data_IF_538159780347
#
_entry.id   IF_538159780347
#
_cell.length_a   1.000
_cell.length_b   1.000
_cell.length_c   1.000
_cell.angle_alpha   90.00
_cell.angle_beta   90.00
_cell.angle_gamma   90.00
#
_symmetry.space_group_name_H-M   'P 1'
#
loop_
_entity.id
_entity.type
_entity.pdbx_description
1 polymer ?
#
# COMPACT_ATOMS: atom_id res chain seq x y z
N UNK A 1 6.03 8.61 7.80
CA UNK A 1 6.53 10.21 7.77
C UNK A 1 7.88 10.47 8.89
N UNK A 2 8.07 9.61 9.88
CA UNK A 2 8.76 10.20 10.83
C UNK A 2 10.41 10.04 10.60
N UNK A 3 10.59 9.71 9.25
CA UNK A 3 12.11 9.65 9.13
C UNK A 3 12.03 11.27 8.52
N UNK A 4 11.10 11.67 7.52
CA UNK A 4 11.24 12.87 6.69
C UNK A 4 11.13 14.21 7.68
N UNK A 5 10.25 13.95 8.65
CA UNK A 5 10.10 15.05 9.53
C UNK A 5 11.65 15.22 10.80
N UNK A 6 12.31 13.99 10.39
CA UNK A 6 13.68 13.82 11.23
C UNK A 6 14.43 14.77 10.38
N UNK A 7 15.16 14.34 9.22
CA UNK A 7 15.43 14.57 7.97
C UNK A 7 15.29 16.55 7.73
N UNK A 8 14.46 16.85 8.06
CA UNK A 8 14.00 18.30 7.85
C UNK A 8 14.48 19.37 9.25
N UNK A 9 14.88 18.24 10.31
CA UNK A 9 15.22 18.87 11.34
C UNK A 9 16.92 18.72 11.42
N UNK A 10 17.40 17.89 11.21
CA UNK A 10 19.04 17.52 10.93
C UNK A 10 19.45 17.89 9.58
N UNK A 11 19.23 17.64 8.65
CA UNK A 11 19.73 17.81 7.35
C UNK A 11 20.30 19.51 7.77
N UNK A 12 19.76 20.73 7.62
CA UNK A 12 20.01 22.41 7.28
C UNK A 12 20.85 22.41 8.86
N UNK A 13 21.13 21.56 9.76
CA UNK A 13 22.03 21.67 10.73
C UNK A 13 22.92 21.46 10.50
N UNK A 14 23.41 19.89 9.73
CA UNK A 14 24.71 19.41 9.08
C UNK A 14 25.24 20.33 7.56
N UNK A 15 24.59 21.36 7.59
CA UNK A 15 25.09 22.25 5.94
C UNK A 15 24.42 21.42 5.23
N UNK A 16 23.73 20.48 4.85
CA UNK A 16 23.07 20.06 3.83
C UNK A 16 21.92 20.85 3.43
N UNK A 17 21.87 20.92 2.32
CA UNK A 17 20.24 21.32 1.83
C UNK A 17 19.23 20.72 2.21
N UNK A 18 17.69 20.83 2.20
CA UNK A 18 16.49 20.55 2.03
C UNK A 18 16.13 20.29 1.23
N UNK A 19 15.35 18.66 1.63
CA UNK A 19 14.87 18.20 0.61
C UNK A 19 13.35 17.77 0.32
N UNK A 20 13.00 17.71 -0.81
CA UNK A 20 11.75 17.64 -0.84
C UNK A 20 10.86 16.12 -1.07
N UNK A 21 10.23 16.06 -0.21
CA UNK A 21 9.24 14.73 0.13
C UNK A 21 7.60 14.21 -0.71
N UNK A 22 8.06 13.48 -1.72
CA UNK A 22 6.63 13.15 -2.16
C UNK A 22 5.97 12.24 -1.47
N UNK A 23 4.77 11.57 -1.52
CA UNK A 23 4.57 10.19 -0.55
C UNK A 23 3.68 10.03 -1.51
N UNK A 24 3.64 8.92 -2.03
CA UNK A 24 2.36 7.99 -2.64
C UNK A 24 0.66 7.62 -1.57
N UNK A 25 0.18 7.24 -1.91
CA UNK A 25 -0.95 6.89 -0.72
C UNK A 25 -0.96 5.49 -1.11
N UNK A 26 -0.38 4.55 0.00
CA UNK A 26 -0.23 3.20 0.50
C UNK A 26 -1.88 2.60 0.18
N UNK A 27 -1.32 1.78 -0.85
CA UNK A 27 -2.63 0.76 -1.33
C UNK A 27 -2.80 -0.18 0.03
N UNK A 28 -3.80 -0.77 0.70
CA UNK A 28 -4.43 -1.45 1.60
C UNK A 28 -4.42 -3.06 1.11
N UNK A 29 -4.14 -3.79 1.88
CA UNK A 29 -4.02 -5.41 2.01
C UNK A 29 -5.31 -5.73 1.21
N UNK A 30 -5.34 -7.20 0.94
CA UNK A 30 -6.71 -7.67 0.47
C UNK A 30 -7.59 -8.08 1.56
N UNK A 31 -6.98 -8.37 2.93
CA UNK A 31 -8.05 -8.60 3.97
C UNK A 31 -8.05 -7.18 4.67
N UNK A 32 -8.38 -5.86 4.25
CA UNK A 32 -8.25 -4.94 5.17
C UNK A 32 -6.79 -4.58 5.64
N UNK A 33 -6.51 -3.23 6.05
CA UNK A 33 -5.50 -2.50 6.85
C UNK A 33 -4.09 -2.93 6.15
N UNK A 34 -2.81 -2.49 5.90
CA UNK A 34 -1.38 -2.90 5.62
C UNK A 34 -0.99 -4.09 4.73
N UNK A 35 -0.80 -4.06 3.50
CA UNK A 35 -0.49 -5.03 2.92
C UNK A 35 1.08 -5.07 3.25
N UNK A 36 1.27 -6.59 3.55
CA UNK A 36 2.75 -6.25 4.10
C UNK A 36 3.32 -7.79 3.47
N UNK A 37 4.69 -8.36 3.70
CA UNK A 37 5.33 -9.43 2.95
C UNK A 37 5.21 -10.52 4.13
N UNK A 38 5.44 -10.08 5.76
CA UNK A 38 4.74 -10.73 6.93
C UNK A 38 3.32 -11.57 6.73
N UNK A 39 2.35 -10.90 5.75
CA UNK A 39 1.49 -11.89 5.76
C UNK A 39 0.74 -12.41 4.35
N UNK A 40 1.24 -13.38 4.15
CA UNK A 40 1.24 -13.70 2.47
C UNK A 40 -0.08 -13.94 2.14
N UNK A 41 -1.49 -13.38 2.28
CA UNK A 41 -2.84 -13.41 2.07
C UNK A 41 -2.92 -11.92 2.15
N UNK A 42 -2.55 -11.06 2.49
CA UNK A 42 -2.73 -9.62 2.12
C UNK A 42 -1.99 -9.20 0.96
N UNK A 43 -1.11 -9.77 0.35
CA UNK A 43 -0.67 -9.26 -1.30
C UNK A 43 -0.87 -10.13 -1.98
N UNK A 44 -0.93 -9.40 -3.01
CA UNK A 44 -0.62 -9.89 -4.64
C UNK A 44 1.11 -9.86 -5.20
N UNK A 45 1.47 -11.05 -5.16
CA UNK A 45 3.05 -10.88 -5.74
C UNK A 45 2.86 -11.06 -7.07
N UNK A 46 4.18 -10.54 -7.97
CA UNK A 46 4.16 -10.61 -9.22
C UNK A 46 4.24 -12.04 -9.81
N UNK A 47 4.70 -13.36 -8.86
CA UNK A 47 5.02 -14.63 -9.27
C UNK A 47 4.06 -15.37 -9.18
N UNK A 48 2.91 -14.69 -8.51
CA UNK A 48 1.58 -15.50 -8.57
C UNK A 48 1.11 -15.87 -9.48
N UNK A 49 0.78 -17.87 -9.52
CA UNK A 49 0.11 -17.94 -10.72
C UNK A 49 -1.51 -17.53 -10.75
N UNK A 50 -2.48 -17.60 -11.72
CA UNK A 50 -3.60 -17.30 -11.54
C UNK A 50 -4.45 -18.03 -10.52
N UNK A 51 -4.35 -19.43 -10.34
CA UNK A 51 -5.09 -19.81 -9.14
C UNK A 51 -5.05 -19.31 -7.89
N UNK A 52 -3.90 -18.79 -7.84
CA UNK A 52 -3.39 -18.31 -6.34
C UNK A 52 -4.10 -17.02 -6.71
N UNK A 53 -3.77 -16.51 -7.11
CA UNK A 53 -4.75 -14.91 -7.29
C UNK A 53 -5.78 -14.65 -7.05
N UNK A 54 -7.02 -15.66 -8.04
CA UNK A 54 -8.41 -15.90 -7.89
C UNK A 54 -8.86 -16.49 -6.28
N UNK A 55 -8.22 -17.30 -5.70
CA UNK A 55 -8.14 -17.88 -4.22
C UNK A 55 -8.30 -16.49 -3.63
N UNK A 56 -6.86 -15.62 -3.62
CA UNK A 56 -6.80 -14.63 -3.07
C UNK A 56 -7.47 -13.62 -2.82
N UNK A 57 -8.50 -13.01 -4.17
CA UNK A 57 -9.61 -12.44 -4.54
C UNK A 57 -10.83 -12.65 -4.02
N UNK A 58 -11.10 -13.96 -4.01
CA UNK A 58 -12.03 -14.61 -2.95
C UNK A 58 -12.28 -14.11 -1.56
N UNK A 59 -10.77 -14.60 -0.87
CA UNK A 59 -10.86 -14.16 0.30
C UNK A 59 -10.81 -12.53 0.39
N UNK A 60 -10.70 -11.83 -0.08
CA UNK A 60 -10.70 -10.07 0.07
C UNK A 60 -11.34 -9.62 0.81
N UNK A 61 -11.79 -8.80 1.93
CA UNK A 61 -12.57 -8.16 2.32
C UNK A 61 -13.25 -7.23 1.11
N UNK A 62 -14.66 -7.21 0.74
CA UNK A 62 -15.00 -6.26 -0.58
C UNK A 62 -16.99 -6.50 -0.05
N UNK A 63 -17.02 -5.48 1.02
CA UNK A 63 -18.73 -5.46 1.66
C UNK A 63 -19.19 -4.52 0.33
N UNK A 64 -20.55 -5.41 0.09
CA UNK A 64 -21.13 -3.82 -0.93
C UNK A 64 -21.26 -2.43 -0.12
N UNK A 65 -21.35 -1.46 -0.69
CA UNK A 65 -21.37 0.00 -0.71
C UNK A 65 -20.53 0.03 0.15
N UNK A 66 -19.20 -0.64 0.88
CA UNK A 66 -18.02 0.06 1.36
C UNK A 66 -17.02 0.23 0.40
N UNK A 67 -16.67 1.57 1.01
CA UNK A 67 -15.57 2.23 0.17
C UNK A 67 -14.17 2.47 1.14
N UNK A 68 -14.56 1.95 2.55
CA UNK A 68 -13.31 2.48 3.19
C UNK A 68 -12.69 0.86 3.91
N UNK A 69 -11.80 0.51 3.70
CA UNK A 69 -10.74 -0.57 4.01
C UNK A 69 -11.19 -1.84 3.21
N UNK A 70 -11.68 -1.39 2.08
CA UNK A 70 -12.00 -2.30 0.53
C UNK A 70 -10.49 -2.07 -0.39
N UNK A 71 -10.04 -3.25 0.08
CA UNK A 71 -8.63 -3.80 -0.54
C UNK A 71 -8.61 -3.95 -2.00
N UNK A 72 -9.57 -4.34 -2.83
CA UNK A 72 -10.28 -4.78 -4.08
C UNK A 72 -10.23 -3.36 -4.92
N UNK A 73 -11.36 -2.57 -4.22
CA UNK A 73 -11.58 -1.35 -4.80
C UNK A 73 -10.68 -0.43 -5.08
N UNK A 74 -9.85 -0.31 -4.02
CA UNK A 74 -8.37 0.27 -3.91
C UNK A 74 -7.76 0.13 -4.73
N UNK A 75 -7.33 -1.60 -5.19
CA UNK A 75 -6.27 -2.02 -5.74
C UNK A 75 -6.22 -1.97 -7.44
N UNK A 76 -7.92 -1.38 -7.87
CA UNK A 76 -8.50 -1.26 -9.68
C UNK A 76 -8.12 -0.04 -9.63
N UNK A 77 -8.14 0.79 -8.53
CA UNK A 77 -7.85 2.43 -8.95
C UNK A 77 -6.27 2.55 -8.88
N UNK A 78 -5.77 1.71 -7.90
CA UNK A 78 -4.35 2.23 -8.14
C UNK A 78 -3.41 1.69 -9.42
N UNK A 79 -4.00 0.44 -9.21
CA UNK A 79 -2.68 -0.36 -10.63
C UNK A 79 -3.39 -0.61 -11.63
N UNK A 80 -4.96 -0.17 -12.03
CA UNK A 80 -5.75 -1.08 -13.79
C UNK A 80 -6.30 0.33 -13.97
N UNK A 81 -6.54 0.89 -13.13
CA UNK A 81 -7.05 2.38 -13.69
C UNK A 81 -6.29 3.40 -12.94
N UNK A 82 -5.20 3.80 -13.84
CA UNK A 82 -4.56 5.08 -12.86
C UNK A 82 -4.98 6.01 -13.52
#
# INVERSE_FOLDING_TARGET
RKIFTFAELYLPRLSYAKHAHLMNTMVPGLAGGKMSVSDPNSKIDFLHFPDVIKKKLRAAFCEEGNIEENGVLTFVGAVLIP
#
